data_IF_968860865092
#
_entry.id   IF_968860865092
#
_cell.length_a   1.000
_cell.length_b   1.000
_cell.length_c   1.000
_cell.angle_alpha   90.00
_cell.angle_beta   90.00
_cell.angle_gamma   90.00
#
_symmetry.space_group_name_H-M   'P 1'
#
loop_
_entity.id
_entity.type
_entity.pdbx_description
1 polymer ?
#
# COMPACT_ATOMS: atom_id res chain seq x y z
N UNK A 1 -0.93 -31.25 -32.01
CA UNK A 1 -0.48 -30.49 -30.79
C UNK A 1 1.04 -30.05 -31.45
N UNK A 2 1.20 -28.81 -31.71
CA UNK A 2 2.90 -28.14 -32.06
C UNK A 2 3.44 -28.04 -30.49
N UNK A 3 4.69 -28.60 -30.36
CA UNK A 3 5.17 -28.54 -28.55
C UNK A 3 5.99 -27.28 -28.76
N UNK A 4 5.49 -26.18 -27.74
CA UNK A 4 5.86 -24.93 -27.58
C UNK A 4 7.26 -25.12 -27.10
N UNK A 5 8.02 -24.93 -28.23
CA UNK A 5 10.05 -24.53 -28.19
C UNK A 5 9.80 -23.37 -27.62
N UNK A 6 9.69 -23.34 -26.53
CA UNK A 6 10.64 -22.08 -25.26
C UNK A 6 12.26 -22.53 -25.43
N UNK A 7 12.50 -21.52 -26.46
CA UNK A 7 13.71 -21.68 -26.56
C UNK A 7 14.77 -20.82 -25.77
N UNK A 8 15.74 -21.48 -25.24
CA UNK A 8 16.83 -20.81 -24.61
C UNK A 8 17.02 -19.49 -25.16
N UNK A 9 16.89 -19.10 -26.06
CA UNK A 9 16.79 -17.41 -26.93
C UNK A 9 16.29 -16.83 -26.19
N UNK A 10 14.80 -16.80 -25.58
CA UNK A 10 13.84 -16.43 -25.02
C UNK A 10 13.86 -16.24 -23.61
N UNK A 11 14.26 -17.46 -22.92
CA UNK A 11 15.43 -16.82 -21.34
C UNK A 11 16.28 -15.63 -22.01
N UNK A 12 17.16 -15.70 -22.61
CA UNK A 12 18.28 -14.77 -22.51
C UNK A 12 17.59 -13.32 -22.71
N UNK A 13 16.67 -13.32 -23.65
CA UNK A 13 16.21 -11.98 -23.80
C UNK A 13 15.57 -11.24 -23.14
N UNK A 14 14.71 -12.25 -22.11
CA UNK A 14 13.83 -11.83 -21.07
C UNK A 14 14.72 -11.27 -19.95
N UNK A 15 15.90 -11.63 -19.48
CA UNK A 15 17.16 -11.88 -18.98
C UNK A 15 17.75 -10.27 -18.66
N UNK A 16 17.85 -10.27 -20.62
CA UNK A 16 18.45 -9.26 -20.94
C UNK A 16 17.62 -7.98 -20.44
N UNK A 17 16.40 -7.88 -21.05
CA UNK A 17 15.26 -6.90 -20.59
C UNK A 17 15.13 -6.78 -19.25
N UNK A 18 15.23 -7.53 -18.35
CA UNK A 18 14.56 -7.53 -17.00
C UNK A 18 16.29 -6.24 -16.47
N UNK A 19 17.32 -6.71 -16.88
CA UNK A 19 18.49 -6.64 -16.43
C UNK A 19 18.74 -4.65 -17.03
N UNK A 20 18.16 -4.51 -18.19
CA UNK A 20 18.97 -2.90 -18.73
C UNK A 20 17.47 -2.31 -18.26
N UNK A 21 15.92 -2.50 -17.77
CA UNK A 21 15.24 -1.98 -17.25
C UNK A 21 15.33 -2.25 -15.44
N UNK A 22 15.82 -3.24 -14.78
CA UNK A 22 16.31 -3.00 -13.29
C UNK A 22 17.15 -2.09 -13.09
N UNK A 23 18.40 -2.06 -13.77
CA UNK A 23 19.64 -1.39 -13.56
C UNK A 23 19.86 0.24 -14.39
N UNK A 24 18.83 0.42 -15.12
CA UNK A 24 18.34 1.86 -15.78
C UNK A 24 17.01 2.45 -14.28
N UNK A 25 16.31 1.55 -13.57
CA UNK A 25 15.38 2.24 -12.46
C UNK A 25 16.38 2.41 -11.46
N UNK A 26 17.37 1.21 -11.02
CA UNK A 26 18.10 1.65 -9.71
C UNK A 26 18.74 2.97 -9.94
N UNK A 27 19.83 3.35 -11.45
CA UNK A 27 20.10 4.56 -11.77
C UNK A 27 19.10 5.73 -11.93
N UNK A 28 18.09 5.84 -11.81
CA UNK A 28 16.98 6.34 -11.81
C UNK A 28 16.88 7.08 -10.18
N UNK A 29 16.29 6.23 -9.57
CA UNK A 29 15.90 6.10 -8.34
C UNK A 29 17.02 6.78 -7.24
N UNK A 30 17.93 6.51 -7.73
CA UNK A 30 19.26 7.09 -6.78
C UNK A 30 20.26 8.90 -7.39
N UNK A 31 19.36 8.85 -8.13
CA UNK A 31 19.78 10.64 -9.02
C UNK A 31 21.09 10.30 -9.93
N UNK A 32 20.97 9.25 -10.57
CA UNK A 32 22.77 8.82 -11.21
C UNK A 32 22.47 9.45 -12.65
N UNK A 33 23.48 10.38 -13.51
CA UNK A 33 23.93 9.92 -14.65
C UNK A 33 25.23 8.66 -14.74
N UNK A 34 24.91 9.07 -15.77
CA UNK A 34 26.21 7.26 -16.27
C UNK A 34 28.09 8.08 -15.81
N UNK A 35 27.87 9.29 -15.70
CA UNK A 35 28.96 9.78 -15.39
C UNK A 35 29.40 9.86 -14.01
N UNK A 36 28.02 10.44 -13.02
CA UNK A 36 27.86 10.42 -11.75
C UNK A 36 28.25 8.95 -11.01
N UNK A 37 27.51 7.95 -11.69
CA UNK A 37 27.87 6.67 -11.59
C UNK A 37 28.99 6.04 -11.61
N UNK A 38 30.03 6.75 -12.83
CA UNK A 38 31.11 5.87 -13.26
C UNK A 38 32.19 6.55 -12.15
N UNK A 39 32.08 7.83 -12.01
CA UNK A 39 32.85 8.60 -10.56
C UNK A 39 32.90 7.41 -9.56
N UNK A 40 31.58 7.24 -8.92
CA UNK A 40 31.44 6.78 -7.39
C UNK A 40 31.81 5.03 -7.38
N UNK A 41 31.53 3.96 -8.66
CA UNK A 41 31.53 2.95 -9.11
C UNK A 41 33.24 2.98 -9.12
N UNK A 42 33.92 3.53 -10.21
CA UNK A 42 36.08 3.79 -9.91
C UNK A 42 36.03 4.00 -8.49
N UNK A 43 35.82 4.69 -8.02
CA UNK A 43 36.28 4.91 -6.30
C UNK A 43 35.75 3.78 -5.46
N UNK A 44 34.97 3.04 -5.61
CA UNK A 44 34.66 1.93 -4.98
C UNK A 44 34.97 0.65 -5.06
N UNK A 45 35.13 0.44 -6.63
CA UNK A 45 35.71 -1.23 -7.07
C UNK A 45 37.11 -1.05 -8.35
N UNK A 46 37.47 0.30 -7.81
CA UNK A 46 38.11 0.44 -9.64
C UNK A 46 37.87 -0.18 -11.10
N UNK A 47 38.73 0.41 -11.84
CA UNK A 47 38.18 0.07 -13.23
C UNK A 47 37.04 1.15 -14.24
N UNK A 48 36.68 0.55 -15.26
CA UNK A 48 35.19 0.88 -15.68
C UNK A 48 35.31 2.03 -16.84
N UNK A 49 34.68 2.41 -17.89
CA UNK A 49 34.82 3.52 -18.48
C UNK A 49 33.70 4.03 -19.21
N UNK A 50 33.07 4.78 -19.57
CA UNK A 50 31.99 5.60 -19.96
C UNK A 50 31.38 4.26 -20.89
N UNK A 51 32.07 3.95 -22.20
CA UNK A 51 32.07 2.41 -22.82
C UNK A 51 31.12 1.53 -21.96
N UNK A 52 31.91 1.31 -20.84
CA UNK A 52 31.46 -0.18 -19.84
C UNK A 52 29.82 0.27 -19.73
N UNK A 53 30.02 1.45 -18.97
CA UNK A 53 28.36 1.95 -18.38
C UNK A 53 26.95 1.65 -19.60
N UNK A 54 27.75 2.43 -21.00
CA UNK A 54 27.29 2.39 -21.48
C UNK A 54 26.43 1.14 -22.45
N UNK A 55 27.30 0.15 -22.46
CA UNK A 55 27.20 -1.54 -22.84
C UNK A 55 26.41 -2.35 -21.40
N UNK A 56 26.65 -1.88 -20.42
CA UNK A 56 25.84 -2.22 -19.16
C UNK A 56 24.67 -2.22 -19.33
N UNK A 57 24.58 -0.70 -19.98
CA UNK A 57 22.73 -0.60 -19.81
C UNK A 57 22.16 -0.70 -21.38
N UNK A 58 22.14 -1.64 -21.84
CA UNK A 58 22.12 -2.14 -23.05
C UNK A 58 22.61 -3.40 -23.46
N UNK A 59 22.09 -4.88 -22.69
CA UNK A 59 22.74 -5.47 -22.43
C UNK A 59 21.14 -6.49 -23.72
N UNK A 60 22.06 -7.18 -24.67
CA UNK A 60 21.30 -8.12 -25.49
C UNK A 60 21.14 -6.99 -26.94
N UNK A 61 21.27 -5.51 -26.52
CA UNK A 61 21.22 -4.98 -27.73
C UNK A 61 22.26 -4.93 -29.13
N UNK A 62 21.88 -5.35 -30.12
CA UNK A 62 22.56 -4.81 -31.38
C UNK A 62 23.61 -3.73 -31.26
N UNK A 63 24.79 -3.80 -31.57
CA UNK A 63 26.17 -2.86 -32.05
C UNK A 63 25.96 -2.85 -33.61
N UNK A 64 26.73 -2.10 -34.10
CA UNK A 64 27.05 -1.65 -35.66
C UNK A 64 27.47 -2.93 -36.84
N UNK A 65 28.44 -3.95 -35.70
CA UNK A 65 28.81 -4.73 -36.26
C UNK A 65 28.22 -6.20 -36.64
N UNK A 66 26.38 -5.76 -36.26
CA UNK A 66 25.70 -7.17 -35.84
C UNK A 66 25.91 -7.81 -34.34
N UNK A 67 27.46 -7.47 -33.67
CA UNK A 67 27.46 -8.50 -32.31
C UNK A 67 26.07 -7.94 -31.12
N UNK A 68 25.71 -8.70 -30.51
CA UNK A 68 24.94 -8.54 -29.44
C UNK A 68 26.06 -8.78 -28.18
N UNK A 69 25.08 -7.43 -27.20
CA UNK A 69 26.39 -6.76 -26.34
C UNK A 69 25.58 -8.23 -25.33
N UNK A 70 26.88 -8.67 -24.63
CA UNK A 70 26.68 -9.84 -23.74
C UNK A 70 26.16 -9.20 -22.44
N UNK A 71 26.23 -10.17 -21.39
CA UNK A 71 26.24 -9.32 -20.23
C UNK A 71 27.82 -8.97 -19.57
N UNK A 72 27.65 -8.26 -18.66
CA UNK A 72 29.09 -7.82 -18.09
C UNK A 72 29.58 -9.34 -17.51
N UNK A 73 31.16 -9.23 -17.26
CA UNK A 73 31.49 -10.70 -16.36
C UNK A 73 30.43 -10.58 -15.18
N UNK A 74 30.78 -12.23 -14.77
CA UNK A 74 30.25 -12.13 -13.06
C UNK A 74 30.23 -11.27 -11.85
N UNK A 75 31.61 -10.95 -11.98
CA UNK A 75 32.43 -10.07 -10.97
C UNK A 75 32.12 -8.55 -10.93
N UNK A 76 31.92 -8.44 -12.67
CA UNK A 76 31.22 -7.02 -12.60
C UNK A 76 29.34 -6.84 -12.12
N UNK A 77 29.33 -7.79 -12.51
CA UNK A 77 27.53 -8.11 -12.19
C UNK A 77 27.62 -8.03 -10.49
N UNK A 78 28.37 -8.45 -9.86
CA UNK A 78 28.73 -8.58 -8.21
C UNK A 78 28.60 -7.66 -7.94
N UNK A 79 29.49 -6.42 -8.56
CA UNK A 79 30.01 -5.38 -7.58
C UNK A 79 28.87 -4.49 -8.31
N UNK A 80 28.33 -4.43 -9.81
CA UNK A 80 27.08 -3.41 -9.77
C UNK A 80 25.64 -3.84 -8.45
N UNK A 81 25.65 -5.33 -8.61
CA UNK A 81 24.58 -5.85 -7.17
C UNK A 81 25.08 -5.02 -5.79
N UNK A 82 26.36 -5.16 -5.46
CA UNK A 82 26.62 -4.83 -4.00
C UNK A 82 26.94 -2.65 -4.52
N UNK A 83 26.79 -2.40 -5.09
CA UNK A 83 26.56 -1.27 -5.19
C UNK A 83 25.31 -0.61 -5.07
N UNK A 84 24.62 -1.26 -5.90
CA UNK A 84 23.12 -0.99 -5.80
C UNK A 84 22.68 -1.66 -4.18
N UNK A 85 22.92 -2.43 -3.63
CA UNK A 85 22.32 -2.69 -2.23
C UNK A 85 21.40 -3.98 -2.74
N UNK A 86 20.99 -4.40 -3.93
CA UNK A 86 20.42 -5.99 -4.87
C UNK A 86 20.93 -7.29 -4.71
N UNK A 87 20.62 -8.08 -5.55
CA UNK A 87 21.33 -9.42 -5.63
C UNK A 87 21.47 -9.23 -7.27
N UNK A 88 22.50 -10.25 -7.70
CA UNK A 88 22.16 -10.57 -8.93
C UNK A 88 21.22 -11.05 -9.36
N UNK A 89 20.58 -11.78 -8.67
CA UNK A 89 19.09 -12.35 -8.88
C UNK A 89 18.13 -11.03 -9.38
N UNK A 90 18.11 -10.86 -8.61
CA UNK A 90 16.94 -9.40 -8.81
C UNK A 90 17.51 -8.63 -10.33
N UNK A 91 18.98 -8.18 -10.62
CA UNK A 91 19.50 -7.94 -11.85
C UNK A 91 19.35 -8.47 -13.28
N UNK A 92 19.42 -9.87 -12.63
CA UNK A 92 18.64 -10.68 -13.86
C UNK A 92 17.27 -11.51 -14.02
N UNK A 93 16.14 -11.13 -12.81
CA UNK A 93 15.00 -11.49 -12.95
C UNK A 93 14.94 -12.51 -12.36
N UNK A 94 15.85 -13.29 -11.97
CA UNK A 94 15.72 -14.07 -10.85
C UNK A 94 15.01 -14.57 -9.95
N UNK A 95 14.58 -13.44 -9.52
CA UNK A 95 13.39 -12.78 -8.37
C UNK A 95 13.78 -11.69 -8.38
N UNK A 96 11.99 -11.32 -8.20
CA UNK A 96 11.49 -10.18 -8.10
C UNK A 96 11.75 -9.35 -6.76
N UNK A 97 12.11 -9.59 -5.46
CA UNK A 97 12.81 -8.89 -4.34
C UNK A 97 14.32 -8.37 -4.95
N UNK A 98 14.63 -7.57 -4.24
CA UNK A 98 15.92 -6.98 -3.75
C UNK A 98 17.24 -8.08 -3.79
N UNK A 99 16.62 -8.72 -2.69
CA UNK A 99 17.70 -9.95 -2.36
C UNK A 99 16.83 -11.11 -2.35
N UNK A 100 17.27 -12.46 -2.36
CA UNK A 100 16.72 -13.55 -2.05
C UNK A 100 16.37 -14.14 -0.33
N UNK A 101 17.51 -13.22 0.59
CA UNK A 101 16.84 -12.73 2.11
C UNK A 101 15.29 -12.27 2.07
N UNK A 102 15.43 -11.04 1.28
CA UNK A 102 14.36 -10.36 1.26
C UNK A 102 12.80 -11.22 1.57
N UNK A 103 13.41 -11.78 0.05
CA UNK A 103 11.88 -12.93 -0.39
C UNK A 103 11.51 -13.73 1.00
N UNK A 104 12.68 -14.59 1.33
CA UNK A 104 12.20 -15.42 2.27
C UNK A 104 11.51 -15.24 3.54
N UNK A 105 11.97 -13.74 3.89
CA UNK A 105 11.54 -12.98 5.04
C UNK A 105 9.84 -13.05 4.31
N UNK A 106 9.54 -11.90 3.12
CA UNK A 106 8.44 -12.00 2.58
C UNK A 106 7.65 -12.73 2.33
N UNK A 107 7.55 -14.35 1.89
CA UNK A 107 7.33 -15.48 2.26
C UNK A 107 6.69 -15.92 3.57
N UNK A 108 7.79 -15.82 4.30
CA UNK A 108 7.33 -16.07 5.76
C UNK A 108 6.70 -15.60 6.16
N UNK A 109 6.72 -14.21 6.78
CA UNK A 109 5.52 -13.11 7.02
C UNK A 109 4.49 -12.98 6.54
N UNK A 110 4.09 -12.97 5.18
CA UNK A 110 3.31 -12.91 4.39
C UNK A 110 3.21 -11.33 4.10
N UNK A 111 4.25 -10.56 3.96
CA UNK A 111 4.35 -9.12 3.56
C UNK A 111 5.32 -8.77 2.23
N UNK A 112 4.72 -7.97 1.68
CA UNK A 112 5.59 -7.13 0.71
C UNK A 112 6.61 -6.73 1.11
N UNK A 113 7.66 -6.27 0.06
CA UNK A 113 9.47 -6.38 0.26
C UNK A 113 9.09 -4.69 0.86
N UNK A 114 8.27 -3.89 0.56
CA UNK A 114 8.35 -2.54 1.15
C UNK A 114 7.58 -2.56 2.70
N UNK A 115 7.49 -3.57 3.14
CA UNK A 115 6.87 -3.95 4.60
C UNK A 115 7.62 -3.84 4.98
N UNK A 116 8.99 -5.60 4.95
CA UNK A 116 9.79 -5.76 5.21
C UNK A 116 10.93 -4.91 5.49
N UNK A 117 11.17 -3.75 4.75
CA UNK A 117 11.88 -2.90 4.71
C UNK A 117 11.46 -1.77 5.68
N UNK A 118 10.17 -1.57 5.69
CA UNK A 118 9.95 -0.36 7.08
C UNK A 118 10.49 -0.72 8.23
N UNK A 119 10.04 -2.80 8.87
CA UNK A 119 10.40 -2.87 9.66
C UNK A 119 11.79 -3.34 9.87
N UNK A 120 12.37 -3.45 9.02
CA UNK A 120 14.32 -3.43 8.86
C UNK A 120 14.79 -1.76 9.55
N UNK A 121 14.21 -0.59 8.66
CA UNK A 121 14.52 0.55 8.69
C UNK A 121 13.93 1.00 10.39
N UNK A 122 12.68 0.90 11.16
CA UNK A 122 13.13 1.05 12.30
C UNK A 122 13.67 -0.04 13.27
N UNK A 123 13.98 -1.03 13.35
CA UNK A 123 14.99 -1.69 14.01
C UNK A 123 16.04 -1.75 13.69
N UNK A 124 16.95 -1.18 12.40
CA UNK A 124 18.14 -0.82 12.45
C UNK A 124 18.27 0.91 12.95
N UNK A 125 17.17 1.85 13.47
CA UNK A 125 17.15 3.18 13.45
C UNK A 125 16.92 4.14 12.22
N UNK A 126 17.31 3.28 11.27
CA UNK A 126 17.54 4.61 10.02
C UNK A 126 16.51 5.14 10.02
N UNK A 127 15.40 4.80 10.05
CA UNK A 127 14.05 5.21 9.16
C UNK A 127 13.36 6.38 10.34
N UNK A 128 14.26 6.66 11.73
CA UNK A 128 13.21 7.23 12.99
C UNK A 128 14.01 8.43 12.76
N UNK A 129 15.28 7.97 13.16
CA UNK A 129 15.91 9.68 13.64
C UNK A 129 17.50 9.38 12.66
N UNK A 130 18.06 10.68 12.34
CA UNK A 130 19.48 10.98 12.29
C UNK A 130 20.62 9.94 12.89
N UNK A 131 20.21 9.81 14.40
CA UNK A 131 20.98 9.17 15.16
C UNK A 131 20.58 7.84 15.85
N UNK A 132 20.05 6.98 15.05
CA UNK A 132 18.43 6.75 15.30
C UNK A 132 19.32 5.22 15.46
N UNK A 133 20.67 4.67 15.19
CA UNK A 133 21.58 4.05 14.69
C UNK A 133 21.83 3.55 16.18
N UNK A 134 22.21 4.73 16.58
CA UNK A 134 22.77 4.43 18.47
C UNK A 134 21.59 4.10 19.60
N UNK A 135 20.82 3.97 19.14
CA UNK A 135 19.29 3.58 19.97
C UNK A 135 18.73 2.47 19.22
N UNK A 136 19.06 1.93 18.56
CA UNK A 136 17.97 0.82 17.11
C UNK A 136 17.52 -0.17 18.32
N UNK A 137 18.46 -0.49 19.47
CA UNK A 137 17.97 -1.66 20.24
C UNK A 137 16.59 -0.94 21.25
N UNK A 138 16.53 0.06 21.51
CA UNK A 138 15.11 0.79 21.91
C UNK A 138 14.19 0.73 21.24
N UNK A 139 14.19 1.24 19.75
CA UNK A 139 13.58 1.38 19.00
C UNK A 139 12.80 -0.36 18.69
N UNK A 140 13.77 -1.28 18.72
CA UNK A 140 13.55 -2.74 18.32
C UNK A 140 12.53 -2.74 19.58
N UNK A 141 12.96 -2.57 20.90
CA UNK A 141 12.05 -3.15 22.00
C UNK A 141 11.19 -2.54 21.79
N UNK A 142 10.33 -1.20 21.06
CA UNK A 142 9.26 -0.34 21.03
C UNK A 142 8.55 -1.61 19.92
N UNK A 143 9.02 -1.78 18.70
CA UNK A 143 8.44 -2.40 18.21
C UNK A 143 8.13 -4.05 17.92
N UNK A 144 8.73 -4.63 18.99
CA UNK A 144 8.57 -6.01 19.63
C UNK A 144 7.22 -5.38 20.27
N UNK A 145 7.35 -4.78 21.43
CA UNK A 145 6.00 -4.70 22.11
C UNK A 145 4.87 -3.67 22.14
N UNK A 146 5.03 -3.14 20.76
CA UNK A 146 3.89 -3.20 19.82
C UNK A 146 3.39 -4.28 19.30
N UNK A 147 3.92 -4.92 18.57
CA UNK A 147 3.40 -5.88 17.80
C UNK A 147 2.97 -7.43 19.10
N UNK A 148 3.87 -7.27 19.93
CA UNK A 148 3.22 -8.32 20.83
C UNK A 148 2.28 -8.06 21.95
N UNK A 149 1.83 -6.50 22.11
CA UNK A 149 0.56 -5.91 22.88
C UNK A 149 -0.48 -6.62 22.22
N UNK A 150 -1.32 -7.74 23.57
CA UNK A 150 -2.64 -8.42 23.10
C UNK A 150 -3.59 -7.60 22.60
N UNK A 151 -3.42 -6.39 22.67
CA UNK A 151 -4.84 -5.22 22.08
C UNK A 151 -4.51 -5.20 20.75
N UNK A 152 -3.10 -5.34 20.18
CA UNK A 152 -2.71 -5.31 18.69
C UNK A 152 -3.33 -5.87 17.99
N UNK A 153 -3.72 -7.24 18.03
CA UNK A 153 -4.41 -8.07 16.80
C UNK A 153 -6.01 -7.51 16.74
N UNK A 154 -6.55 -6.70 18.19
CA UNK A 154 -7.25 -5.84 17.76
C UNK A 154 -7.56 -5.07 16.95
N UNK A 155 -6.49 -4.27 17.21
CA UNK A 155 -6.31 -2.57 16.66
C UNK A 155 -6.12 -3.28 14.82
N UNK A 156 -5.44 -4.42 14.82
CA UNK A 156 -5.18 -4.56 13.26
C UNK A 156 -6.58 -4.85 12.86
N UNK A 157 -7.78 -5.75 13.17
CA UNK A 157 -8.89 -6.05 13.06
C UNK A 157 -9.74 -4.59 12.60
N UNK A 158 -10.09 -4.10 13.99
CA UNK A 158 -11.03 -2.96 14.07
C UNK A 158 -10.07 -1.64 12.80
N UNK A 159 -9.03 -1.80 12.71
CA UNK A 159 -7.91 -0.52 11.15
C UNK A 159 -8.87 -1.61 10.13
N UNK A 160 -9.03 -2.74 9.80
CA UNK A 160 -9.55 -3.12 8.46
C UNK A 160 -11.37 -2.64 8.27
N UNK A 161 -11.71 -2.82 9.80
CA UNK A 161 -13.40 -2.66 9.89
C UNK A 161 -13.59 -0.74 9.48
N UNK A 162 -13.12 -0.09 10.39
CA UNK A 162 -12.82 1.16 9.75
C UNK A 162 -12.28 1.56 8.53
N UNK A 163 -11.64 0.92 7.94
CA UNK A 163 -11.07 1.23 6.35
C UNK A 163 -12.43 0.61 5.34
N UNK A 164 -12.86 0.04 5.80
CA UNK A 164 -14.00 -0.44 4.91
C UNK A 164 -15.33 0.01 5.34
N UNK A 165 -15.44 0.56 6.17
CA UNK A 165 -16.61 2.00 6.70
C UNK A 165 -16.32 3.12 5.92
N UNK A 166 -15.33 3.58 6.32
CA UNK A 166 -14.26 4.59 5.43
C UNK A 166 -14.53 4.94 3.72
N UNK A 167 -14.43 2.68 3.02
CA UNK A 167 -14.39 3.11 1.88
C UNK A 167 -15.65 3.55 1.57
N UNK A 168 -16.44 2.54 1.88
CA UNK A 168 -18.26 2.34 2.14
C UNK A 168 -18.78 3.98 1.81
N UNK A 169 -18.21 5.03 2.45
CA UNK A 169 -18.93 6.32 2.80
C UNK A 169 -18.33 7.09 1.50
N UNK A 170 -17.19 6.75 1.09
CA UNK A 170 -16.98 7.16 -0.21
C UNK A 170 -17.25 6.64 -1.77
N UNK A 171 -17.66 5.52 -1.38
CA UNK A 171 -18.41 4.69 -2.50
C UNK A 171 -19.82 4.14 -1.62
N UNK A 172 -21.29 4.70 -1.55
CA UNK A 172 -22.48 4.70 -1.02
C UNK A 172 -22.97 3.90 -2.59
N UNK A 173 -23.48 2.60 -2.03
CA UNK A 173 -24.45 2.08 -2.81
C UNK A 173 -25.88 2.81 -3.17
N UNK A 174 -26.27 3.14 -3.89
CA UNK A 174 -27.39 3.55 -4.26
C UNK A 174 -28.74 2.60 -4.62
N UNK A 175 -29.81 2.52 -3.29
CA UNK A 175 -30.71 1.75 -3.56
C UNK A 175 -31.35 2.21 -4.95
N UNK A 176 -31.93 3.71 -4.46
CA UNK A 176 -32.17 4.10 -6.12
C UNK A 176 -32.23 3.50 -7.08
N UNK A 177 -30.42 3.58 -7.59
CA UNK A 177 -29.93 3.10 -9.00
C UNK A 177 -30.29 1.55 -9.32
N UNK A 178 -30.45 0.77 -7.88
CA UNK A 178 -30.67 -0.59 -8.06
C UNK A 178 -32.01 -0.68 -8.32
N UNK A 179 -33.21 0.00 -7.58
CA UNK A 179 -34.62 0.07 -7.96
C UNK A 179 -34.91 0.52 -9.23
N UNK A 180 -33.85 1.61 -9.94
CA UNK A 180 -34.24 2.09 -11.36
C UNK A 180 -34.06 1.16 -12.47
N UNK A 181 -33.06 0.15 -12.28
CA UNK A 181 -32.35 -0.60 -12.96
C UNK A 181 -33.83 -1.26 -13.37
N UNK A 182 -34.27 -1.77 -12.44
CA UNK A 182 -35.54 -3.07 -12.94
C UNK A 182 -36.98 -2.76 -13.34
N UNK A 183 -37.15 -1.16 -13.42
CA UNK A 183 -37.97 -0.44 -14.07
C UNK A 183 -38.39 -0.44 -15.08
N UNK A 184 -39.15 -0.54 -16.19
CA UNK A 184 -38.99 0.09 -18.03
C UNK A 184 -38.78 1.38 -17.81
N UNK A 185 -37.89 1.80 -18.81
CA UNK A 185 -37.54 2.86 -19.16
C UNK A 185 -38.92 4.68 -19.01
N UNK A 186 -39.81 3.70 -20.10
CA UNK A 186 -40.76 4.52 -20.27
C UNK A 186 -41.52 4.49 -18.84
N UNK A 187 -41.72 4.16 -18.36
CA UNK A 187 -42.82 4.08 -16.47
C UNK A 187 -41.64 4.65 -15.96
N UNK A 188 -40.42 4.59 -15.61
CA UNK A 188 -39.57 5.33 -14.72
C UNK A 188 -38.97 6.46 -14.89
N UNK A 189 -39.01 7.25 -16.02
CA UNK A 189 -39.17 8.67 -16.58
C UNK A 189 -40.30 8.94 -15.86
N UNK A 190 -41.62 8.65 -15.78
CA UNK A 190 -43.00 8.71 -15.34
C UNK A 190 -42.97 8.60 -14.08
N UNK A 191 -42.17 7.91 -13.37
CA UNK A 191 -41.91 7.59 -11.98
C UNK A 191 -41.57 8.55 -11.25
N UNK A 192 -40.15 9.14 -11.79
CA UNK A 192 -39.47 10.17 -11.03
C UNK A 192 -40.30 11.27 -10.80
N UNK A 193 -40.93 11.68 -12.18
CA UNK A 193 -42.01 12.77 -12.21
C UNK A 193 -43.22 12.96 -11.20
N UNK A 194 -43.70 11.52 -10.99
CA UNK A 194 -45.10 11.05 -9.98
C UNK A 194 -44.45 10.73 -8.72
N UNK A 195 -43.07 10.91 -7.99
CA UNK A 195 -42.92 10.46 -7.25
C UNK A 195 -43.35 10.93 -5.89
N UNK A 196 -43.14 12.68 -5.96
CA UNK A 196 -44.10 13.38 -4.60
C UNK A 196 -45.68 13.35 -5.29
N UNK A 197 -46.21 13.00 -6.09
CA UNK A 197 -47.42 13.48 -6.35
C UNK A 197 -48.50 12.96 -5.00
N UNK A 198 -49.08 13.33 -4.57
CA UNK A 198 -50.77 13.19 -3.31
C UNK A 198 -52.02 13.35 -4.20
N UNK A 199 -51.92 12.12 -3.81
CA UNK A 199 -53.65 12.37 -3.80
C UNK A 199 -54.38 12.16 -2.10
N UNK A 200 -54.94 13.20 -1.75
CA UNK A 200 -55.33 13.92 -0.35
C UNK A 200 -56.84 14.22 -0.21
N UNK A 201 -57.72 13.80 0.03
CA UNK A 201 -59.18 14.00 0.36
C UNK A 201 -59.63 14.77 1.81
N UNK A 202 -59.59 15.72 2.04
CA UNK A 202 -60.12 16.14 3.50
C UNK A 202 -61.20 17.37 3.23
N UNK A 203 -62.05 16.80 4.36
CA UNK A 203 -63.20 17.60 4.05
C UNK A 203 -63.03 19.36 4.75
N UNK A 204 -62.04 20.02 5.06
CA UNK A 204 -61.86 21.36 5.33
C UNK A 204 -61.12 21.85 3.82
N UNK A 205 -60.43 21.37 3.56
CA UNK A 205 -59.24 21.92 2.73
C UNK A 205 -59.92 21.27 1.13
N UNK A 206 -60.81 20.24 0.62
CA UNK A 206 -60.91 19.63 -0.81
C UNK A 206 -59.84 18.60 -0.88
N UNK A 207 -59.99 18.47 -2.42
CA UNK A 207 -59.15 16.63 -2.72
C UNK A 207 -57.82 17.19 -3.62
N UNK A 208 -57.22 17.00 -3.01
CA UNK A 208 -55.59 17.09 -3.98
C UNK A 208 -55.53 15.68 -4.70
N UNK A 209 -55.43 15.65 -6.35
CA UNK A 209 -55.08 14.65 -6.96
C UNK A 209 -54.05 15.49 -7.80
N UNK A 210 -52.94 15.34 -7.68
CA UNK A 210 -51.72 15.51 -8.45
C UNK A 210 -51.60 14.91 -9.90
N UNK A 211 -52.24 13.56 -9.59
CA UNK A 211 -52.36 12.96 -11.28
C UNK A 211 -53.49 13.30 -11.74
N UNK A 212 -54.50 13.32 -11.43
CA UNK A 212 -55.17 14.30 -12.32
C UNK A 212 -55.08 15.81 -13.20
N UNK A 213 -54.94 16.69 -11.85
CA UNK A 213 -54.04 17.92 -11.91
C UNK A 213 -52.92 18.19 -13.19
N UNK A 214 -52.13 17.16 -13.32
CA UNK A 214 -50.92 17.14 -14.28
C UNK A 214 -51.64 16.08 -15.54
N UNK A 215 -52.53 15.34 -15.86
CA UNK A 215 -53.15 14.94 -16.77
C UNK A 215 -52.51 13.45 -16.77
N UNK A 216 -51.84 12.76 -15.81
CA UNK A 216 -51.39 11.38 -15.15
C UNK A 216 -52.27 10.54 -15.34
N UNK A 217 -52.30 9.78 -16.02
CA UNK A 217 -52.96 8.40 -15.58
C UNK A 217 -52.29 7.17 -14.49
N UNK A 218 -52.74 7.14 -13.29
CA UNK A 218 -52.05 6.77 -12.46
C UNK A 218 -52.41 4.60 -12.43
N UNK A 219 -51.45 4.22 -13.68
CA UNK A 219 -51.66 3.16 -13.93
C UNK A 219 -50.85 2.08 -12.81
N UNK A 220 -51.40 1.14 -12.79
CA UNK A 220 -50.80 -0.01 -11.43
C UNK A 220 -49.28 -0.20 -11.71
N UNK A 221 -48.81 -0.09 -13.18
CA UNK A 221 -47.12 -0.07 -13.29
C UNK A 221 -46.50 0.76 -12.75
N UNK A 222 -46.86 2.20 -13.48
CA UNK A 222 -45.87 3.61 -12.65
C UNK A 222 -46.61 3.58 -11.11
N UNK A 223 -47.80 3.29 -10.00
CA UNK A 223 -47.75 3.22 -9.32
C UNK A 223 -46.70 1.94 -8.48
N UNK A 224 -46.82 1.28 -8.83
CA UNK A 224 -45.35 0.11 -8.24
C UNK A 224 -44.00 0.78 -8.66
N UNK A 225 -44.03 0.98 -9.92
CA UNK A 225 -42.28 1.81 -9.60
C UNK A 225 -42.50 2.79 -8.72
N UNK A 226 -43.07 4.01 -8.69
CA UNK A 226 -43.34 4.99 -7.53
C UNK A 226 -43.09 4.25 -6.45
N UNK A 227 -43.93 3.22 -5.86
CA UNK A 227 -43.51 2.80 -4.38
C UNK A 227 -42.12 2.06 -4.06
N UNK A 228 -42.02 1.14 -5.21
CA UNK A 228 -40.35 0.89 -5.11
C UNK A 228 -39.37 2.08 -5.48
N UNK A 229 -39.57 3.44 -6.24
CA UNK A 229 -38.42 4.13 -6.02
C UNK A 229 -38.57 4.59 -4.43
N UNK A 230 -40.20 5.20 -4.15
CA UNK A 230 -39.77 6.01 -2.70
C UNK A 230 -39.34 4.88 -1.88
N UNK A 231 -39.72 3.46 -1.66
CA UNK A 231 -38.89 3.02 -0.75
C UNK A 231 -37.08 3.01 -0.51
N UNK A 232 -36.55 2.75 -1.78
CA UNK A 232 -35.32 2.47 -2.43
C UNK A 232 -34.59 4.12 -2.19
N UNK A 233 -35.30 5.39 -2.15
CA UNK A 233 -35.65 6.60 -1.74
C UNK A 233 -35.14 6.68 -0.27
N UNK A 234 -35.97 6.06 0.94
CA UNK A 234 -36.01 5.71 2.43
C UNK A 234 -34.28 5.10 2.41
N UNK A 235 -34.37 4.12 1.76
CA UNK A 235 -33.65 3.39 2.39
C UNK A 235 -32.29 4.04 1.85
N UNK A 236 -31.97 4.87 1.28
CA UNK A 236 -30.73 5.32 0.80
C UNK A 236 -30.56 6.51 2.03
N UNK A 237 -32.07 7.04 1.99
CA UNK A 237 -31.40 8.17 3.43
C UNK A 237 -31.01 7.65 4.96
N UNK A 238 -32.14 6.28 4.84
CA UNK A 238 -31.57 5.80 6.33
C UNK A 238 -30.17 5.07 6.51
N UNK A 239 -29.37 4.86 5.12
CA UNK A 239 -28.49 3.86 4.75
C UNK A 239 -27.39 5.37 5.29
N UNK A 240 -27.75 6.49 4.61
CA UNK A 240 -26.94 7.52 4.45
C UNK A 240 -25.81 8.18 5.87
N UNK A 241 -27.21 7.82 6.88
CA UNK A 241 -26.83 8.22 7.91
C UNK A 241 -26.12 7.17 9.30
N UNK A 242 -26.99 5.80 8.62
CA UNK A 242 -25.92 4.86 9.47
C UNK A 242 -24.76 4.86 8.89
N UNK A 243 -23.91 4.97 7.76
CA UNK A 243 -22.81 5.08 6.81
C UNK A 243 -21.95 6.01 8.43
N UNK A 244 -22.50 7.26 8.33
CA UNK A 244 -21.78 8.39 8.96
C UNK A 244 -21.61 8.16 10.45
N UNK A 245 -22.49 6.83 10.75
CA UNK A 245 -22.63 6.18 12.21
C UNK A 245 -21.55 5.20 12.48
N UNK A 246 -21.62 4.73 11.56
CA UNK A 246 -20.24 3.07 11.35
C UNK A 246 -19.09 3.81 11.20
N UNK A 247 -19.00 5.08 10.55
CA UNK A 247 -17.08 5.51 10.49
C UNK A 247 -16.96 6.10 11.63
N UNK A 248 -18.03 6.62 12.77
CA UNK A 248 -17.56 7.90 13.99
C UNK A 248 -17.53 6.80 14.94
N UNK A 249 -18.21 5.68 15.04
CA UNK A 249 -17.93 4.63 15.87
C UNK A 249 -16.68 3.73 15.84
N UNK A 250 -16.51 3.10 14.50
CA UNK A 250 -15.29 2.30 14.34
C UNK A 250 -14.31 3.18 14.56
N UNK A 251 -13.69 4.39 14.34
CA UNK A 251 -12.88 5.46 14.47
C UNK A 251 -13.04 5.48 15.83
N UNK A 252 -13.82 5.52 16.81
CA UNK A 252 -13.54 5.94 18.05
C UNK A 252 -13.10 4.63 18.81
N UNK A 253 -13.69 2.91 18.30
CA UNK A 253 -13.23 2.08 19.02
C UNK A 253 -11.65 1.69 18.78
N UNK A 254 -11.06 1.86 17.44
CA UNK A 254 -9.92 2.11 17.36
C UNK A 254 -9.35 2.78 18.24
N UNK A 255 -9.35 4.02 18.01
CA UNK A 255 -8.90 5.14 19.08
C UNK A 255 -8.98 4.70 20.23
N UNK A 256 -9.82 3.69 21.00
CA UNK A 256 -9.83 3.13 22.69
C UNK A 256 -8.48 2.06 22.39
N UNK A 257 -8.42 1.45 21.21
CA UNK A 257 -7.74 -0.07 21.49
C UNK A 257 -6.49 0.58 21.41
N UNK A 258 -6.23 1.66 20.87
CA UNK A 258 -4.52 2.50 20.60
C UNK A 258 -4.03 2.77 21.76
N UNK A 259 -5.12 3.74 22.87
CA UNK A 259 -4.64 3.57 24.06
C UNK A 259 -4.36 2.25 24.81
N UNK A 260 -5.23 1.11 24.40
CA UNK A 260 -4.70 -0.03 25.10
C UNK A 260 -3.47 -0.56 25.52
N UNK A 261 -2.89 0.04 23.48
CA UNK A 261 -1.86 -0.66 22.78
C UNK A 261 -1.14 0.34 24.02
N UNK A 262 -0.76 1.43 23.59
CA UNK A 262 0.13 2.51 24.84
C UNK A 262 0.59 1.83 26.22
N UNK A 263 -0.56 1.63 26.88
CA UNK A 263 -0.86 1.44 27.90
C UNK A 263 0.19 -0.40 28.49
N UNK A 264 0.01 -0.63 27.74
CA UNK A 264 0.81 -2.53 27.53
C UNK A 264 2.53 -2.24 27.02
N UNK A 265 2.02 -1.17 26.55
CA UNK A 265 3.87 -0.84 25.93
C UNK A 265 4.78 -0.10 27.38
N UNK A 266 4.11 0.67 27.89
CA UNK A 266 4.54 1.09 29.36
C UNK A 266 4.54 0.28 30.57
N UNK A 267 4.54 -1.03 30.41
CA UNK A 267 4.30 -1.49 31.78
C UNK A 267 5.85 -1.83 31.87
N UNK A 268 5.92 -1.55 33.52
CA UNK A 268 7.33 -1.78 34.05
C UNK A 268 8.13 -2.39 33.87
N UNK A 269 8.02 -3.56 33.57
CA UNK A 269 9.08 -4.75 32.74
C UNK A 269 9.63 -4.16 31.39
N UNK A 270 8.97 -3.15 30.27
CA UNK A 270 9.37 -2.99 29.10
C UNK A 270 9.98 -1.86 29.25
N UNK A 271 9.66 -0.97 30.00
CA UNK A 271 10.59 0.77 30.17
C UNK A 271 12.29 0.30 30.29
N UNK A 272 12.77 -0.94 30.43
CA UNK A 272 14.31 -0.36 30.78
C UNK A 272 14.93 -0.83 29.54
N UNK A 273 14.47 -1.59 28.34
CA UNK A 273 14.60 -2.17 27.17
C UNK A 273 14.35 -0.87 26.27
N UNK A 274 13.36 -0.05 26.14
CA UNK A 274 12.93 1.15 25.53
C UNK A 274 13.66 2.39 25.82
N UNK A 275 14.77 2.19 27.07
CA UNK A 275 15.16 3.69 27.83
C UNK A 275 16.12 3.39 27.54
N UNK A 276 16.86 4.56 27.32
CA UNK A 276 18.64 4.89 27.74
C UNK A 276 19.01 5.05 28.71
N UNK A 277 19.81 4.80 29.87
CA UNK A 277 20.13 4.78 31.14
C UNK A 277 20.14 6.39 31.56
N UNK A 278 19.72 7.63 32.97
CA UNK A 278 20.19 8.44 32.26
C UNK A 278 21.53 8.52 33.39
N UNK A 279 22.80 7.96 32.75
CA UNK A 279 24.00 7.85 33.85
C UNK A 279 23.96 9.37 34.32
N UNK A 280 24.63 9.49 35.54
CA UNK A 280 25.28 10.38 36.38
C UNK A 280 26.44 10.18 35.55
N UNK A 281 26.87 11.83 35.71
CA UNK A 281 28.05 11.98 35.25
C UNK A 281 29.68 10.71 35.13
N UNK A 282 29.46 10.51 36.70
CA UNK A 282 30.20 9.36 37.11
C UNK A 282 30.00 7.86 36.14
N UNK A 283 28.90 7.55 35.61
CA UNK A 283 28.81 6.15 34.93
C UNK A 283 29.83 6.35 33.82
N UNK A 284 29.29 8.19 32.94
CA UNK A 284 30.13 8.39 31.74
C UNK A 284 31.44 7.79 31.91
N UNK A 285 32.05 8.15 32.86
CA UNK A 285 33.43 8.19 32.78
C UNK A 285 33.86 6.85 32.76
N UNK A 286 33.45 6.07 33.96
CA UNK A 286 33.46 4.43 33.70
C UNK A 286 33.31 3.46 32.63
N UNK A 287 32.40 3.89 31.62
CA UNK A 287 32.13 3.35 30.22
C UNK A 287 33.16 3.76 29.73
N UNK A 288 33.76 5.48 29.20
CA UNK A 288 34.53 5.41 28.97
C UNK A 288 36.01 4.71 29.04
N UNK A 289 36.42 4.82 30.32
CA UNK A 289 37.45 4.09 30.66
C UNK A 289 37.62 2.62 30.20
N UNK A 290 36.21 1.83 30.49
CA UNK A 290 36.15 0.54 30.03
C UNK A 290 36.31 0.31 28.72
N UNK A 291 35.79 0.89 27.51
CA UNK A 291 36.02 1.28 26.17
C UNK A 291 37.01 1.78 25.77
N UNK A 292 38.40 1.93 26.29
CA UNK A 292 40.02 2.51 25.75
C UNK A 292 40.17 1.28 26.45
N UNK A 293 40.05 -0.04 27.42
CA UNK A 293 41.20 -0.84 27.73
C UNK A 293 40.77 -2.31 26.96
N UNK A 294 39.54 -2.20 26.20
CA UNK A 294 39.58 -3.77 24.95
C UNK A 294 39.80 -2.68 24.02
#
# INVERSE_FOLDING_TARGET
MKGIKYTMSNIKSDRAKCWCTRLGKLMKERNYTQKTFLKEYKEKYGGGTQANISRWLRVGSKIENGKTIGFPSYETMLNLADFFGVSVGYLTGETDYETFEIEKVCEFIGLEEDGVKAIKGITSGESVDWHGKYIADEYKAVLQYTLTASSFVDFIREAREYAENVYRQKHPISYMDRAAKKIKKDVLELAYQCMDYQYISDDEYGIIDDFKENNVEPTEELLEAINKLNVAQEDDYSEEQSRDQRVKLSEYELQKIYFDIIKELVEEEHLPDMTIPMYDEKDLIEIKQKKKRG
#
